data_IF_189749887098
#
_entry.id   IF_189749887098
#
_cell.length_a   1.000
_cell.length_b   1.000
_cell.length_c   1.000
_cell.angle_alpha   90.00
_cell.angle_beta   90.00
_cell.angle_gamma   90.00
#
_symmetry.space_group_name_H-M   'P 1'
#
loop_
_entity.id
_entity.type
_entity.pdbx_description
1 polymer ?
#
# COMPACT_ATOMS: atom_id res chain seq x y z
N UNK A 1 44.19 -17.22 77.82
CA UNK A 1 44.10 -15.82 77.77
C UNK A 1 44.99 -14.97 77.02
N UNK A 2 44.49 -14.56 75.80
CA UNK A 2 43.49 -13.21 75.64
C UNK A 2 42.99 -12.99 74.58
N UNK A 3 41.61 -13.18 74.36
CA UNK A 3 40.91 -12.98 72.97
C UNK A 3 41.34 -12.33 71.63
N UNK A 4 41.35 -12.64 70.67
CA UNK A 4 40.88 -12.41 69.12
C UNK A 4 39.75 -12.13 68.80
N UNK A 5 39.82 -10.86 68.44
CA UNK A 5 38.16 -9.74 68.47
C UNK A 5 37.78 -10.02 66.35
N UNK A 6 36.68 -11.21 67.06
CA UNK A 6 35.64 -11.35 65.63
C UNK A 6 35.33 -9.84 65.57
N UNK A 7 35.14 -9.11 64.25
CA UNK A 7 34.23 -8.13 64.12
C UNK A 7 32.91 -8.87 63.68
N UNK A 8 31.87 -9.24 64.65
CA UNK A 8 30.97 -9.46 63.53
C UNK A 8 30.32 -8.07 63.35
N UNK A 9 30.01 -8.16 61.70
CA UNK A 9 29.86 -7.16 60.71
C UNK A 9 29.04 -7.66 59.48
N UNK A 10 27.53 -7.95 59.56
CA UNK A 10 26.30 -7.77 59.26
C UNK A 10 26.29 -7.98 57.34
N UNK A 11 25.60 -8.81 56.79
CA UNK A 11 25.11 -8.91 55.65
C UNK A 11 25.77 -7.48 54.77
N UNK A 12 26.68 -7.76 53.95
CA UNK A 12 27.12 -7.01 52.80
C UNK A 12 26.24 -7.62 51.85
N UNK A 13 25.16 -7.33 51.55
CA UNK A 13 24.50 -7.46 50.15
C UNK A 13 24.84 -6.36 49.61
N UNK A 14 25.76 -7.27 48.47
CA UNK A 14 26.55 -6.52 47.71
C UNK A 14 25.49 -5.10 46.90
N UNK A 15 26.18 -3.99 47.57
CA UNK A 15 25.41 -2.88 46.93
C UNK A 15 25.97 -2.65 45.31
N UNK A 16 24.75 -3.07 44.49
CA UNK A 16 25.10 -3.23 43.08
C UNK A 16 25.73 -1.51 43.15
N UNK A 17 26.58 -1.08 42.43
CA UNK A 17 27.22 0.05 42.55
C UNK A 17 25.73 1.05 41.73
N UNK A 18 25.97 1.95 42.59
CA UNK A 18 24.94 3.13 42.01
C UNK A 18 25.29 3.22 40.63
N UNK A 19 24.05 2.54 39.76
CA UNK A 19 24.28 2.77 38.72
C UNK A 19 24.22 4.62 38.04
N UNK A 20 25.32 4.91 37.52
CA UNK A 20 24.47 6.30 37.05
C UNK A 20 23.36 6.17 36.26
N UNK A 21 22.53 6.97 36.76
CA UNK A 21 20.97 7.33 35.97
C UNK A 21 21.65 7.55 34.63
N UNK A 22 21.34 6.78 34.08
CA UNK A 22 21.54 7.40 32.59
C UNK A 22 20.29 7.93 32.44
N UNK A 23 20.33 9.32 32.53
CA UNK A 23 19.87 10.23 32.25
C UNK A 23 19.83 10.34 30.69
N UNK A 24 18.41 9.43 30.40
CA UNK A 24 17.55 8.51 28.96
C UNK A 24 17.71 9.82 28.09
N UNK A 25 19.01 10.15 27.29
CA UNK A 25 19.22 11.26 26.74
C UNK A 25 17.70 10.88 25.74
N UNK A 26 17.05 11.95 26.00
CA UNK A 26 15.69 12.03 25.31
C UNK A 26 15.74 11.88 23.69
N UNK A 27 15.53 10.97 23.51
CA UNK A 27 16.05 10.89 22.09
C UNK A 27 14.51 11.73 21.41
N UNK A 28 14.81 13.04 20.55
CA UNK A 28 13.85 13.32 19.91
C UNK A 28 13.18 13.11 19.26
N UNK A 29 14.06 11.48 18.32
CA UNK A 29 13.29 11.33 17.40
C UNK A 29 12.40 10.40 17.76
N UNK A 30 12.18 9.47 18.81
CA UNK A 30 11.17 8.72 19.23
C UNK A 30 10.11 9.92 20.04
N UNK A 31 10.26 10.75 20.59
CA UNK A 31 9.44 11.88 20.62
C UNK A 31 8.40 12.20 19.42
N UNK A 32 9.51 12.35 18.02
CA UNK A 32 8.59 12.73 17.37
C UNK A 32 7.40 11.59 16.55
N UNK A 33 8.39 10.35 16.74
CA UNK A 33 7.71 9.23 15.89
C UNK A 33 6.52 9.13 17.16
N UNK A 34 6.56 8.94 18.43
CA UNK A 34 5.52 8.76 19.33
C UNK A 34 4.00 9.66 18.73
N UNK A 35 4.53 10.92 18.56
CA UNK A 35 3.35 12.35 18.16
C UNK A 35 2.72 11.69 17.09
N UNK A 36 3.99 11.28 16.03
CA UNK A 36 2.58 10.90 14.83
C UNK A 36 2.39 9.92 14.94
N UNK A 37 2.60 8.61 15.18
CA UNK A 37 2.00 7.59 15.71
C UNK A 37 0.69 8.21 16.25
N UNK A 38 0.23 8.89 17.17
CA UNK A 38 -0.45 9.77 17.67
C UNK A 38 -1.61 10.31 17.06
N UNK A 39 -1.02 11.02 16.06
CA UNK A 39 -2.09 12.10 15.07
C UNK A 39 -2.21 10.81 13.66
N UNK A 40 -1.69 9.70 13.61
CA UNK A 40 -1.77 8.70 12.67
C UNK A 40 -3.46 8.39 12.77
N UNK A 41 -4.11 7.85 13.52
CA UNK A 41 -5.73 7.74 13.40
C UNK A 41 -6.62 8.98 13.65
N UNK A 42 -6.53 10.32 13.59
CA UNK A 42 -6.71 11.55 13.36
C UNK A 42 -6.81 11.71 11.96
N UNK A 43 -5.69 11.58 11.25
CA UNK A 43 -5.03 11.92 9.52
C UNK A 43 -6.27 11.20 8.93
N UNK A 44 -6.16 10.04 9.44
CA UNK A 44 -6.74 8.94 8.57
C UNK A 44 -8.63 9.46 8.68
N UNK A 45 -8.38 9.55 9.60
CA UNK A 45 -9.99 10.39 10.16
C UNK A 45 -10.64 11.51 8.92
N UNK A 46 -9.61 12.37 9.21
CA UNK A 46 -9.27 13.42 7.72
C UNK A 46 -9.58 13.16 6.42
N UNK A 47 -8.68 12.15 6.28
CA UNK A 47 -8.56 11.57 4.93
C UNK A 47 -10.24 10.61 4.45
N UNK A 48 -10.90 10.42 5.11
CA UNK A 48 -12.06 9.89 4.83
C UNK A 48 -13.38 10.64 4.57
N UNK A 49 -13.23 12.14 5.46
CA UNK A 49 -14.19 13.74 5.02
C UNK A 49 -14.15 13.78 2.90
N UNK A 50 -12.86 13.47 2.50
CA UNK A 50 -13.55 14.04 0.86
C UNK A 50 -13.73 12.27 0.35
N UNK A 51 -13.29 11.06 1.21
CA UNK A 51 -13.64 9.68 0.94
C UNK A 51 -15.24 9.42 0.14
N UNK A 52 -15.83 10.03 1.47
CA UNK A 52 -17.34 9.65 1.73
C UNK A 52 -18.33 10.26 0.69
N UNK A 53 -18.20 11.46 0.31
CA UNK A 53 -18.50 12.50 -0.47
C UNK A 53 -18.82 11.69 -2.09
N UNK A 54 -17.11 11.64 -2.36
CA UNK A 54 -16.52 10.86 -3.91
C UNK A 54 -17.13 9.52 -3.53
N UNK A 55 -17.24 8.91 -3.00
CA UNK A 55 -17.88 6.88 -2.92
C UNK A 55 -19.66 7.46 -2.82
N UNK A 56 -19.82 7.94 -2.60
CA UNK A 56 -21.92 8.78 -2.65
C UNK A 56 -21.77 9.15 -3.99
N UNK A 57 -20.75 10.28 -4.31
CA UNK A 57 -21.50 10.73 -5.84
C UNK A 57 -20.98 9.81 -6.72
N UNK A 58 -20.14 8.70 -5.97
CA UNK A 58 -19.82 7.60 -7.74
C UNK A 58 -20.64 6.15 -7.41
N UNK A 59 -21.66 5.79 -6.13
CA UNK A 59 -22.79 4.81 -6.41
C UNK A 59 -23.67 5.49 -6.86
N UNK A 60 -23.96 6.73 -7.36
CA UNK A 60 -25.24 6.91 -8.00
C UNK A 60 -24.81 7.57 -9.44
N UNK A 61 -23.00 7.86 -10.06
CA UNK A 61 -22.49 8.26 -10.93
C UNK A 61 -23.10 7.44 -12.63
N UNK A 62 -23.15 6.01 -12.03
CA UNK A 62 -23.22 4.94 -13.12
C UNK A 62 -24.01 3.87 -13.49
N UNK A 63 -25.45 4.69 -13.56
CA UNK A 63 -26.93 4.00 -13.60
C UNK A 63 -27.24 3.54 -12.45
N UNK A 64 -26.43 4.13 -10.79
CA UNK A 64 -27.09 3.16 -9.60
C UNK A 64 -25.58 2.34 -9.07
N UNK A 65 -26.15 2.12 -7.82
CA UNK A 65 -24.83 1.55 -7.01
C UNK A 65 -24.57 0.02 -8.02
N UNK A 66 -25.66 -0.81 -8.87
CA UNK A 66 -24.96 -1.60 -9.25
C UNK A 66 -24.02 -1.64 -10.36
N UNK A 67 -24.83 -0.31 -11.64
CA UNK A 67 -23.87 0.32 -12.26
C UNK A 67 -22.60 0.53 -12.54
N UNK A 68 -22.42 1.29 -11.14
CA UNK A 68 -21.08 1.37 -10.39
C UNK A 68 -20.60 0.49 -9.61
N UNK A 69 -20.64 -0.34 -9.13
CA UNK A 69 -20.08 -1.52 -8.70
C UNK A 69 -19.25 -1.83 -10.12
N UNK A 70 -20.21 -2.54 -11.24
CA UNK A 70 -19.86 -3.26 -12.52
C UNK A 70 -18.91 -2.67 -12.92
N UNK A 71 -18.49 -1.28 -13.11
CA UNK A 71 -17.69 -0.19 -13.27
C UNK A 71 -16.24 -0.17 -12.50
N UNK A 72 -16.61 0.00 -11.62
CA UNK A 72 -15.52 0.37 -10.86
C UNK A 72 -15.38 -0.80 -10.24
N UNK A 73 -15.75 -1.67 -9.96
CA UNK A 73 -15.25 -3.31 -9.24
C UNK A 73 -13.53 -3.78 -10.24
N UNK A 74 -14.29 -3.86 -11.55
CA UNK A 74 -12.69 -4.25 -11.85
C UNK A 74 -11.54 -3.17 -12.00
N UNK A 75 -11.67 -2.15 -12.30
CA UNK A 75 -11.08 -0.92 -12.21
C UNK A 75 -10.26 -0.59 -10.82
N UNK A 76 -11.33 -0.68 -9.61
CA UNK A 76 -10.28 -0.99 -8.35
C UNK A 76 -9.41 -2.30 -8.23
N UNK A 77 -9.42 -3.36 -8.67
CA UNK A 77 -9.02 -4.58 -8.49
C UNK A 77 -7.71 -4.79 -9.46
N UNK A 78 -7.88 -3.81 -10.51
CA UNK A 78 -6.81 -3.64 -11.36
C UNK A 78 -5.39 -2.36 -11.11
N UNK A 79 -6.24 -1.88 -10.36
CA UNK A 79 -5.26 -0.55 -9.59
C UNK A 79 -4.41 -1.09 -8.53
N UNK A 80 -5.08 -2.10 -7.64
CA UNK A 80 -4.52 -3.02 -6.92
C UNK A 80 -2.84 -2.87 -6.73
N UNK A 81 -2.67 -3.83 -7.99
CA UNK A 81 -0.93 -4.26 -8.35
C UNK A 81 -0.45 -3.00 -8.82
N UNK A 82 -0.60 -1.96 -9.23
CA UNK A 82 -0.38 -0.38 -9.11
C UNK A 82 0.25 0.08 -7.99
N UNK A 83 -1.26 0.48 -7.44
CA UNK A 83 -0.86 0.77 -6.06
C UNK A 83 0.71 -0.08 -4.88
N UNK A 84 0.62 -0.82 -5.13
CA UNK A 84 1.84 -2.23 -4.25
C UNK A 84 2.65 -1.94 -4.92
N UNK A 85 3.12 -1.92 -6.65
CA UNK A 85 4.13 -1.26 -7.35
C UNK A 85 4.90 0.25 -7.12
N UNK A 86 3.54 1.24 -6.89
CA UNK A 86 3.95 2.78 -6.47
C UNK A 86 4.45 2.60 -4.78
N UNK A 87 3.98 1.70 -4.13
CA UNK A 87 4.26 1.90 -2.44
C UNK A 87 5.49 0.78 -2.73
N UNK A 88 5.41 -0.42 -3.19
CA UNK A 88 7.07 -1.23 -2.27
C UNK A 88 7.75 -1.23 -3.63
N UNK A 89 8.11 -0.95 -4.90
CA UNK A 89 8.76 -0.56 -6.13
C UNK A 89 9.49 0.73 -6.04
N UNK A 90 8.71 1.33 -5.93
CA UNK A 90 8.79 2.84 -6.78
C UNK A 90 8.89 4.00 -5.69
N UNK A 91 8.68 3.37 -3.93
CA UNK A 91 9.11 4.17 -2.70
C UNK A 91 7.96 5.41 -3.16
N UNK A 92 6.97 5.51 -3.46
CA UNK A 92 6.03 6.53 -3.68
C UNK A 92 6.11 7.54 -4.39
N UNK A 93 7.02 7.08 -5.53
CA UNK A 93 7.17 7.84 -6.40
C UNK A 93 5.93 7.44 -7.68
N UNK A 94 5.67 8.58 -8.14
CA UNK A 94 5.96 10.14 -8.65
C UNK A 94 5.49 10.93 -7.41
N UNK A 95 4.71 10.64 -6.54
CA UNK A 95 5.11 11.67 -4.96
C UNK A 95 5.97 12.24 -4.65
N UNK A 96 6.99 11.58 -4.20
CA UNK A 96 8.29 11.52 -4.02
C UNK A 96 8.93 12.98 -4.41
N UNK A 97 8.93 12.49 -5.64
CA UNK A 97 9.06 13.57 -6.58
C UNK A 97 9.27 15.04 -7.11
N UNK A 98 7.29 15.39 -6.52
CA UNK A 98 6.99 16.55 -6.86
C UNK A 98 6.74 17.50 -5.42
N UNK A 99 6.16 18.67 -6.27
CA UNK A 99 6.03 19.80 -5.26
C UNK A 99 5.15 19.08 -3.44
N UNK A 100 5.06 19.77 -2.94
CA UNK A 100 3.79 18.89 -1.38
C UNK A 100 2.40 18.65 -2.32
N UNK A 101 2.58 19.83 -2.98
CA UNK A 101 0.26 19.85 -3.52
C UNK A 101 0.47 19.06 -4.44
N UNK A 102 1.54 18.17 -5.47
CA UNK A 102 1.17 17.64 -6.45
C UNK A 102 1.34 16.34 -6.71
N UNK A 103 2.14 15.88 -5.36
CA UNK A 103 2.44 14.68 -4.97
C UNK A 103 0.66 13.39 -5.44
N UNK A 104 -0.50 13.98 -4.27
CA UNK A 104 -1.33 13.04 -4.26
C UNK A 104 -2.00 13.27 -5.46
N UNK A 105 -2.26 14.25 -6.44
CA UNK A 105 -3.23 14.29 -7.72
C UNK A 105 -2.15 13.17 -8.89
N UNK A 106 -1.08 13.55 -8.21
CA UNK A 106 0.18 12.78 -9.75
C UNK A 106 -0.19 11.61 -9.13
N UNK A 107 0.23 10.89 -8.14
CA UNK A 107 -0.15 9.11 -7.49
C UNK A 107 -1.15 8.91 -7.96
N UNK A 108 -2.71 9.50 -8.12
CA UNK A 108 -3.93 9.32 -8.34
C UNK A 108 -4.27 9.20 -9.80
N UNK A 109 -3.26 9.99 -10.46
CA UNK A 109 -4.18 9.88 -12.17
C UNK A 109 -3.23 8.89 -12.53
N UNK A 110 -1.70 8.49 -12.37
CA UNK A 110 -0.82 7.21 -12.88
C UNK A 110 -1.78 5.94 -12.10
N UNK A 111 -2.03 5.82 -10.99
CA UNK A 111 -3.12 4.90 -10.43
C UNK A 111 -4.10 4.48 -11.17
N UNK A 112 -5.07 5.50 -11.59
CA UNK A 112 -6.33 5.99 -12.70
C UNK A 112 -5.72 5.42 -14.13
N UNK A 113 -4.84 5.86 -14.50
CA UNK A 113 -4.62 5.75 -15.91
C UNK A 113 -3.95 4.11 -15.79
N UNK A 114 -3.24 3.93 -15.09
CA UNK A 114 -2.35 2.26 -15.40
C UNK A 114 -3.50 1.21 -15.10
N UNK A 115 -4.50 1.31 -13.97
CA UNK A 115 -5.63 0.83 -13.85
C UNK A 115 -6.73 0.83 -14.88
N UNK A 116 -7.38 1.58 -15.68
CA UNK A 116 -7.87 1.42 -17.18
C UNK A 116 -6.97 0.62 -17.78
N UNK A 117 -5.46 1.14 -17.96
CA UNK A 117 -5.22 0.07 -19.40
C UNK A 117 -4.70 -1.28 -19.11
N UNK A 118 -4.89 -1.83 -17.49
CA UNK A 118 -4.47 -3.20 -17.20
C UNK A 118 -6.28 -3.45 -17.38
N UNK A 119 -6.81 -3.05 -17.20
CA UNK A 119 -8.47 -3.39 -17.82
C UNK A 119 -8.88 -3.88 -18.74
N UNK A 120 -8.10 -2.68 -20.01
CA UNK A 120 -8.25 -2.95 -20.94
C UNK A 120 -7.49 -3.95 -21.81
N UNK A 121 -6.05 -4.51 -21.02
CA UNK A 121 -5.40 -5.36 -21.80
C UNK A 121 -6.14 -6.74 -20.63
N UNK A 122 -6.73 -6.82 -19.74
CA UNK A 122 -7.65 -7.98 -19.86
C UNK A 122 -8.83 -8.53 -20.49
N UNK A 123 -9.46 -7.50 -20.80
CA UNK A 123 -10.45 -7.87 -22.13
C UNK A 123 -9.68 -8.20 -23.10
N UNK A 124 -9.23 -7.69 -23.69
CA UNK A 124 -8.28 -7.91 -24.22
C UNK A 124 -7.89 -9.54 -24.84
N UNK A 125 -7.51 -9.68 -23.45
CA UNK A 125 -7.10 -10.97 -23.63
C UNK A 125 -8.41 -12.59 -23.30
N UNK A 126 -9.07 -12.01 -23.14
CA UNK A 126 -10.57 -12.72 -22.72
C UNK A 126 -11.69 -12.44 -23.70
N UNK A 127 -11.73 -12.08 -24.18
CA UNK A 127 -12.71 -11.48 -25.92
C UNK A 127 -12.16 -10.39 -27.01
N UNK A 128 -11.91 -9.20 -26.48
CA UNK A 128 -11.67 -7.82 -27.24
C UNK A 128 -11.20 -6.52 -26.56
N UNK A 129 -10.61 -5.75 -27.38
CA UNK A 129 -10.40 -4.59 -26.27
C UNK A 129 -12.11 -3.85 -26.39
N UNK A 130 -12.70 -3.26 -25.42
CA UNK A 130 -13.76 -2.76 -25.79
C UNK A 130 -14.17 -1.76 -24.81
N UNK A 131 -13.61 -0.45 -25.25
CA UNK A 131 -13.48 0.78 -24.69
C UNK A 131 -15.26 1.14 -24.02
N UNK A 132 -15.75 1.37 -24.65
CA UNK A 132 -17.25 1.01 -24.10
C UNK A 132 -17.79 0.29 -23.08
N UNK A 133 -17.11 -1.15 -23.35
CA UNK A 133 -17.46 -2.03 -22.02
C UNK A 133 -16.93 -1.90 -20.79
N UNK A 134 -15.63 -0.91 -20.56
CA UNK A 134 -15.23 -0.47 -19.71
C UNK A 134 -15.73 0.51 -18.77
N UNK A 135 -16.58 1.29 -19.44
CA UNK A 135 -17.05 2.27 -18.56
C UNK A 135 -18.64 2.46 -19.07
N UNK A 136 -19.17 1.76 -19.73
CA UNK A 136 -20.57 1.69 -19.66
C UNK A 136 -21.03 0.23 -19.14
N UNK A 137 -22.35 0.13 -18.33
CA UNK A 137 -22.50 -0.71 -17.42
C UNK A 137 -23.98 -1.40 -18.17
N UNK A 138 -24.21 -0.94 -19.04
CA UNK A 138 -25.46 -1.36 -19.60
C UNK A 138 -24.85 -2.08 -21.10
N UNK A 139 -23.38 -2.00 -21.79
CA UNK A 139 -22.88 -2.69 -22.83
C UNK A 139 -23.32 -4.42 -23.05
N UNK A 140 -24.30 -4.46 -24.14
CA UNK A 140 -25.26 -5.67 -23.70
C UNK A 140 -24.20 -6.71 -23.95
N UNK A 141 -24.97 -7.76 -24.54
CA UNK A 141 -23.92 -9.15 -24.64
C UNK A 141 -23.22 -9.17 -26.20
N UNK A 142 -23.16 -8.59 -26.63
CA UNK A 142 -22.13 -7.38 -27.51
C UNK A 142 -21.05 -7.01 -27.12
N UNK A 143 -20.44 -6.49 -25.60
CA UNK A 143 -19.35 -6.81 -25.50
C UNK A 143 -18.59 -7.15 -24.35
N UNK A 144 -17.29 -6.30 -24.58
CA UNK A 144 -16.63 -7.73 -23.32
C UNK A 144 -16.88 -7.43 -22.13
N UNK A 145 -17.44 -8.25 -21.22
CA UNK A 145 -18.04 -7.93 -20.21
C UNK A 145 -16.26 -7.59 -19.17
N UNK A 146 -16.11 -6.57 -18.64
CA UNK A 146 -14.80 -7.31 -17.20
C UNK A 146 -15.28 -7.98 -16.34
N UNK A 147 -16.74 -7.39 -15.44
CA UNK A 147 -17.36 -8.04 -14.24
C UNK A 147 -18.12 -9.12 -15.04
N UNK A 148 -17.69 -10.22 -14.64
CA UNK A 148 -16.66 -11.05 -13.59
C UNK A 148 -15.93 -11.53 -14.18
N UNK A 149 -15.64 -11.68 -15.57
CA UNK A 149 -14.49 -12.49 -16.22
C UNK A 149 -13.33 -11.83 -16.42
N UNK A 150 -12.83 -10.91 -16.09
CA UNK A 150 -11.81 -10.64 -15.76
C UNK A 150 -10.98 -10.45 -14.32
N UNK A 151 -11.88 -10.22 -13.62
CA UNK A 151 -11.61 -10.10 -12.32
C UNK A 151 -10.83 -10.71 -11.61
N UNK A 152 -10.69 -12.45 -11.74
CA UNK A 152 -9.87 -13.42 -11.61
C UNK A 152 -8.14 -12.83 -11.44
N UNK A 153 -7.89 -12.29 -13.23
CA UNK A 153 -6.89 -12.27 -13.39
C UNK A 153 -5.89 -10.75 -12.68
N UNK A 154 -7.46 -10.13 -12.39
CA UNK A 154 -6.89 -9.02 -11.51
C UNK A 154 -6.38 -9.29 -10.56
N UNK A 155 -7.10 -9.83 -9.52
CA UNK A 155 -6.35 -10.71 -8.16
C UNK A 155 -5.87 -11.75 -8.05
N UNK A 156 -5.40 -12.30 -9.42
CA UNK A 156 -3.61 -12.91 -9.27
C UNK A 156 -2.94 -12.13 -9.47
N UNK A 157 -3.06 -11.28 -10.18
CA UNK A 157 -1.40 -10.84 -11.20
C UNK A 157 -1.15 -9.26 -9.37
N UNK A 158 -2.44 -9.03 -8.56
CA UNK A 158 -2.35 -8.68 -7.51
C UNK A 158 -1.37 -9.44 -6.73
N UNK A 159 -1.68 -10.59 -6.28
CA UNK A 159 -1.49 -11.61 -5.64
C UNK A 159 0.10 -11.75 -5.72
N UNK A 160 0.61 -12.53 -7.11
CA UNK A 160 1.62 -12.14 -7.70
C UNK A 160 2.60 -11.42 -7.08
N UNK A 161 2.12 -10.38 -7.64
CA UNK A 161 2.96 -8.75 -6.95
C UNK A 161 3.19 -8.97 -5.76
N UNK A 162 2.13 -9.03 -5.30
CA UNK A 162 2.57 -9.48 -3.72
C UNK A 162 3.48 -10.19 -3.01
N UNK A 163 3.65 -11.71 -3.44
CA UNK A 163 4.50 -12.92 -3.64
C UNK A 163 6.05 -12.64 -3.74
N UNK A 164 5.96 -11.87 -5.12
CA UNK A 164 7.11 -11.72 -5.98
C UNK A 164 7.69 -10.88 -4.93
N UNK A 165 6.72 -9.66 -4.19
CA UNK A 165 7.09 -8.08 -3.37
C UNK A 165 7.91 -8.98 -1.98
N UNK A 166 7.26 -9.97 -1.16
CA UNK A 166 7.17 -9.90 0.35
C UNK A 166 7.82 -11.16 -0.11
N UNK A 167 7.04 -12.75 -0.35
CA UNK A 167 7.68 -13.62 -0.71
C UNK A 167 9.19 -14.20 -1.11
N UNK A 168 9.42 -13.38 -2.54
CA UNK A 168 10.32 -13.54 -2.72
C UNK A 168 11.79 -12.01 -2.78
N UNK A 169 11.03 -11.00 -1.59
CA UNK A 169 11.96 -9.59 -1.17
C UNK A 169 12.32 -8.90 -2.64
N UNK A 170 11.56 -8.92 -3.86
CA UNK A 170 11.70 -8.44 -5.11
C UNK A 170 13.23 -9.37 -5.80
N UNK A 171 13.34 -10.16 -5.36
CA UNK A 171 14.22 -10.68 -6.50
C UNK A 171 14.08 -11.53 -7.07
N UNK A 172 14.53 -11.58 -8.74
CA UNK A 172 15.77 -11.03 -8.94
C UNK A 172 15.32 -9.54 -9.30
N UNK A 173 14.03 -8.82 -9.73
CA UNK A 173 13.39 -7.82 -10.19
C UNK A 173 14.28 -6.43 -9.82
N UNK A 174 14.94 -6.52 -8.79
CA UNK A 174 15.11 -4.86 -7.34
C UNK A 174 16.34 -4.74 -7.98
N UNK A 175 17.54 -5.70 -8.78
CA UNK A 175 18.43 -5.23 -9.89
C UNK A 175 18.57 -4.74 -11.33
N UNK A 176 17.51 -4.35 -11.46
CA UNK A 176 16.93 -3.27 -12.52
C UNK A 176 16.95 -1.99 -12.57
N UNK A 177 17.01 -1.88 -11.29
CA UNK A 177 16.70 0.03 -10.88
C UNK A 177 15.43 0.38 -10.40
N UNK A 178 14.80 1.33 -9.88
CA UNK A 178 13.89 1.42 -9.08
C UNK A 178 12.91 1.22 -10.20
N UNK A 179 12.41 2.04 -10.93
CA UNK A 179 11.54 2.39 -12.07
C UNK A 179 11.37 1.00 -12.77
N UNK A 180 12.36 0.19 -13.62
CA UNK A 180 12.28 -0.78 -14.09
C UNK A 180 11.96 -1.87 -13.75
N UNK A 181 12.40 -2.08 -12.42
CA UNK A 181 11.96 -3.24 -11.59
C UNK A 181 10.56 -2.95 -11.16
N UNK A 182 9.87 -2.07 -10.96
CA UNK A 182 8.72 -1.97 -10.16
C UNK A 182 7.46 -2.75 -11.58
N UNK A 183 7.61 -1.59 -12.59
CA UNK A 183 7.58 -2.33 -13.63
C UNK A 183 7.19 -3.59 -14.58
N UNK A 184 8.51 -4.19 -14.37
CA UNK A 184 9.03 -5.52 -14.93
C UNK A 184 8.00 -6.34 -13.58
N UNK A 185 7.94 -6.54 -12.43
CA UNK A 185 6.96 -6.78 -11.44
C UNK A 185 5.90 -6.82 -11.73
N UNK A 186 5.12 -6.00 -12.21
CA UNK A 186 4.12 -5.95 -12.44
C UNK A 186 3.77 -6.09 -13.73
N UNK A 187 4.90 -6.66 -14.80
CA UNK A 187 4.74 -7.34 -15.85
C UNK A 187 4.62 -9.05 -15.75
N UNK A 188 4.98 -9.60 -14.95
CA UNK A 188 5.55 -10.59 -14.21
C UNK A 188 4.61 -11.24 -13.77
N UNK A 189 3.73 -10.36 -12.68
CA UNK A 189 2.79 -10.56 -11.96
C UNK A 189 1.31 -10.92 -12.68
N UNK A 190 1.24 -10.05 -14.05
CA UNK A 190 0.28 -10.01 -14.84
C UNK A 190 0.38 -11.30 -16.08
N UNK A 191 1.42 -11.97 -16.22
CA UNK A 191 1.52 -13.10 -17.29
C UNK A 191 1.71 -14.06 -16.39
N UNK A 192 2.19 -14.38 -15.12
CA UNK A 192 2.36 -15.66 -14.20
C UNK A 192 0.85 -16.09 -13.63
#
# INVERSE_FOLDING_TARGET
>A
MSDVPLPAGGDGRRALPDRPLLTAHRRPHLDAELWRHARQPGLGLIGLVPVLPVAVLLSVGVGGAEGSVLVLGPLVTFSLPVVAMIAFWWEDWPGSSLRPGWSGPADTLVIAFAGILLTMLAQAVVDRLDLRGVFDPTAGAGHAATFPATMSIGGGAFVAMLQITFAWEGWPLRRLGRIASGACALAVAWVG
#
